data_IF_633129082473
#
_entry.id   IF_633129082473
#
_cell.length_a   1.000
_cell.length_b   1.000
_cell.length_c   1.000
_cell.angle_alpha   90.00
_cell.angle_beta   90.00
_cell.angle_gamma   90.00
#
_symmetry.space_group_name_H-M   'P 1'
#
loop_
_entity.id
_entity.type
_entity.pdbx_description
1 polymer ?
#
# COMPACT_ATOMS: atom_id res chain seq x y z
N UNK A 1 6.07 -1.90 11.71
CA UNK A 1 4.94 -2.40 11.23
C UNK A 1 5.04 -2.47 9.18
N UNK A 2 4.36 -3.66 9.25
CA UNK A 2 4.47 -3.39 7.58
C UNK A 2 3.43 -2.65 7.16
N UNK A 3 3.96 -1.74 6.32
CA UNK A 3 2.58 -0.92 5.39
C UNK A 3 2.88 -0.91 3.83
N UNK A 4 1.67 -1.45 3.62
CA UNK A 4 1.52 -1.85 1.34
C UNK A 4 0.96 -0.57 0.72
N UNK A 5 2.10 0.07 0.06
CA UNK A 5 1.51 1.16 -1.07
C UNK A 5 1.80 0.60 -2.32
N UNK A 6 0.21 1.54 -2.46
CA UNK A 6 -0.50 0.44 -3.82
C UNK A 6 -0.11 1.57 -4.78
N UNK A 7 0.31 1.14 -6.25
CA UNK A 7 1.07 1.33 -7.45
C UNK A 7 0.93 1.18 -8.14
N UNK A 8 1.04 1.54 -9.68
CA UNK A 8 1.08 1.22 -11.16
C UNK A 8 2.89 0.82 -11.95
N UNK A 9 2.65 -0.02 -12.42
CA UNK A 9 4.11 -0.42 -13.26
C UNK A 9 5.12 1.15 -13.47
N UNK A 10 4.46 2.25 -14.41
CA UNK A 10 4.84 3.59 -14.19
C UNK A 10 5.39 4.20 -13.38
N UNK A 11 4.83 4.13 -11.31
CA UNK A 11 5.08 4.44 -10.92
C UNK A 11 6.55 3.61 -10.05
N UNK A 12 6.19 2.51 -10.21
CA UNK A 12 7.37 1.34 -10.03
C UNK A 12 8.50 1.77 -10.50
N UNK A 13 8.52 2.33 -11.97
CA UNK A 13 9.70 2.63 -12.40
C UNK A 13 10.32 3.89 -12.11
N UNK A 14 9.10 4.73 -12.18
CA UNK A 14 9.81 6.17 -11.33
C UNK A 14 10.14 6.04 -10.30
N UNK A 15 10.18 5.08 -9.38
CA UNK A 15 10.78 5.28 -7.83
C UNK A 15 12.10 4.21 -7.92
N UNK A 16 12.16 3.79 -8.63
CA UNK A 16 13.30 2.66 -9.19
C UNK A 16 14.40 3.80 -9.48
N UNK A 17 14.04 4.05 -10.47
CA UNK A 17 14.87 5.32 -10.89
C UNK A 17 14.95 6.93 -10.14
N UNK A 18 14.24 7.13 -9.63
CA UNK A 18 14.40 8.33 -8.08
C UNK A 18 15.24 8.13 -6.98
N UNK A 19 14.80 6.50 -6.41
CA UNK A 19 15.16 6.32 -5.49
C UNK A 19 14.09 6.67 -4.19
N UNK A 20 12.93 6.83 -5.02
CA UNK A 20 12.06 7.49 -3.61
C UNK A 20 10.28 7.21 -4.01
N UNK A 21 9.39 6.79 -3.73
CA UNK A 21 8.07 5.96 -4.15
C UNK A 21 7.40 7.56 -3.12
N UNK A 22 6.26 8.04 -4.16
CA UNK A 22 5.28 8.84 -3.29
C UNK A 22 3.87 7.88 -3.64
N UNK A 23 3.19 8.40 -2.36
CA UNK A 23 1.85 7.86 -2.05
C UNK A 23 0.96 8.20 -2.79
N UNK A 24 0.04 7.98 -3.28
CA UNK A 24 -1.07 8.93 -4.50
C UNK A 24 -2.25 9.17 -3.38
N UNK A 25 -2.35 10.54 -2.99
CA UNK A 25 -2.97 11.42 -1.77
C UNK A 25 -2.32 11.15 -0.79
N UNK A 26 -1.48 10.65 -0.31
CA UNK A 26 -0.70 10.44 0.77
C UNK A 26 -1.37 9.08 1.95
N UNK A 27 -1.35 8.25 1.19
CA UNK A 27 -2.23 7.06 1.40
C UNK A 27 -1.37 5.66 1.71
N UNK A 28 -1.58 4.89 2.46
CA UNK A 28 -1.06 3.23 2.16
C UNK A 28 -1.96 2.38 3.01
N UNK A 29 -1.56 1.10 2.96
CA UNK A 29 -2.33 0.44 3.55
C UNK A 29 -2.00 -0.65 5.25
N UNK A 30 -2.14 -0.50 5.80
CA UNK A 30 -1.34 -1.25 6.91
C UNK A 30 -2.70 -2.25 7.89
N UNK A 31 -2.28 -3.01 9.02
CA UNK A 31 -3.26 -3.68 10.28
C UNK A 31 -3.38 -2.62 11.01
N UNK A 32 -4.40 -2.07 10.37
CA UNK A 32 -5.19 -0.99 11.77
C UNK A 32 -6.20 -1.85 12.56
N UNK A 33 -6.79 -0.79 13.73
CA UNK A 33 -7.62 -1.11 14.42
C UNK A 33 -9.00 -1.86 13.91
N UNK A 34 -9.53 -1.19 12.92
CA UNK A 34 -10.29 -1.43 11.78
C UNK A 34 -10.60 -2.87 11.27
N UNK A 35 -9.21 -2.92 10.53
CA UNK A 35 -9.13 -4.44 10.17
C UNK A 35 -9.46 -5.79 11.20
N UNK A 36 -8.30 -5.15 12.10
CA UNK A 36 -7.99 -6.17 13.29
C UNK A 36 -9.64 -6.44 13.92
N UNK A 37 -10.81 -5.61 13.91
CA UNK A 37 -11.69 -5.91 14.98
C UNK A 37 -12.82 -6.95 14.05
N UNK A 38 -12.55 -6.71 12.54
CA UNK A 38 -13.25 -7.56 11.54
C UNK A 38 -12.89 -8.66 11.50
N UNK A 39 -11.66 -9.26 12.09
CA UNK A 39 -11.04 -10.35 11.78
C UNK A 39 -10.77 -11.00 13.20
N UNK A 40 -11.49 -11.41 14.48
CA UNK A 40 -11.22 -11.33 15.97
C UNK A 40 -10.53 -12.72 15.88
N UNK A 41 -9.55 -12.81 15.92
CA UNK A 41 -8.66 -14.50 15.95
C UNK A 41 -7.65 -14.74 14.79
N UNK A 42 -7.63 -14.06 13.72
CA UNK A 42 -6.71 -13.53 12.81
C UNK A 42 -5.22 -13.44 13.10
N UNK A 43 -4.27 -14.18 13.08
CA UNK A 43 -3.17 -14.06 13.45
C UNK A 43 -2.54 -12.18 12.52
N UNK A 44 -1.36 -11.93 12.63
CA UNK A 44 -0.76 -11.20 12.09
C UNK A 44 -0.28 -11.38 10.82
N UNK A 45 -0.39 -12.41 10.20
CA UNK A 45 0.42 -12.63 8.48
C UNK A 45 -1.23 -13.01 8.01
N UNK A 46 -2.16 -12.93 8.36
CA UNK A 46 -3.62 -13.05 7.94
C UNK A 46 -3.97 -11.75 7.65
N UNK A 47 -3.54 -10.80 8.52
CA UNK A 47 -4.34 -9.51 8.54
C UNK A 47 -3.39 -8.78 7.83
N UNK A 48 -2.06 -8.91 8.05
CA UNK A 48 -1.06 -8.34 6.77
C UNK A 48 -1.28 -8.69 5.38
N UNK A 49 -1.83 -10.06 4.52
CA UNK A 49 -2.50 -10.31 3.78
C UNK A 49 -3.53 -9.69 3.43
N UNK A 50 -4.41 -9.18 4.24
CA UNK A 50 -5.39 -8.54 3.85
C UNK A 50 -5.48 -6.98 3.48
N UNK A 51 -4.44 -6.86 4.16
CA UNK A 51 -4.13 -5.43 4.31
C UNK A 51 -3.47 -4.91 2.71
N UNK A 52 -2.55 -6.02 2.11
CA UNK A 52 -2.06 -6.19 1.04
C UNK A 52 -2.90 -6.35 -0.07
N UNK A 53 -4.01 -6.93 0.08
CA UNK A 53 -5.29 -7.08 -0.76
C UNK A 53 -5.80 -6.18 -1.21
N UNK A 54 -6.50 -5.32 -0.09
CA UNK A 54 -6.84 -3.98 0.64
C UNK A 54 -5.92 -2.96 -0.90
N UNK A 55 -4.72 -2.94 -0.69
CA UNK A 55 -3.98 -2.22 -1.39
C UNK A 55 -3.70 -2.43 -3.08
N UNK A 56 -3.94 -3.92 -3.28
CA UNK A 56 -3.79 -4.15 -4.45
C UNK A 56 -4.96 -4.01 -5.25
N UNK A 57 -6.33 -3.92 -4.53
CA UNK A 57 -7.66 -2.93 -5.02
C UNK A 57 -6.82 -1.94 -5.18
N UNK A 58 -6.88 -1.07 -4.65
CA UNK A 58 -6.27 0.54 -4.27
C UNK A 58 -5.02 0.49 -5.61
N UNK A 59 -4.47 -0.32 -6.16
CA UNK A 59 -3.45 -0.27 -7.24
C UNK A 59 -4.88 -0.32 -8.72
N UNK A 60 -5.40 -1.16 -8.53
CA UNK A 60 -6.46 -1.38 -9.51
C UNK A 60 -7.19 0.02 -10.19
N UNK A 61 -7.43 0.72 -9.09
CA UNK A 61 -8.39 2.24 -9.33
C UNK A 61 -6.87 3.41 -9.86
N UNK A 62 -6.13 3.01 -9.51
CA UNK A 62 -4.98 3.69 -9.93
C UNK A 62 -4.76 3.28 -11.13
N UNK A 63 -4.81 2.14 -11.49
CA UNK A 63 -4.77 1.64 -13.43
C UNK A 63 -5.91 2.22 -14.22
N UNK A 64 -7.01 2.33 -13.26
CA UNK A 64 -7.92 3.00 -13.81
C UNK A 64 -7.93 4.31 -14.28
N UNK A 65 -8.00 5.15 -13.22
CA UNK A 65 -7.25 6.66 -13.36
C UNK A 65 -6.32 7.10 -14.12
N UNK A 66 -5.49 6.32 -14.64
CA UNK A 66 -4.26 6.62 -15.01
C UNK A 66 -3.99 5.62 -16.55
N UNK A 67 -4.87 5.43 -17.01
CA UNK A 67 -5.13 4.51 -18.23
C UNK A 67 -3.37 3.54 -18.18
N UNK A 68 -2.88 2.92 -16.93
CA UNK A 68 -1.49 2.55 -16.72
C UNK A 68 -1.80 1.12 -17.56
N UNK A 69 -0.83 0.29 -17.57
CA UNK A 69 -0.75 -1.30 -18.08
C UNK A 69 -1.44 -1.87 -17.15
N UNK A 70 -2.25 -2.98 -17.54
CA UNK A 70 -2.87 -3.66 -16.25
C UNK A 70 -2.35 -4.78 -15.44
N UNK A 71 -1.30 -4.03 -14.88
CA UNK A 71 -0.28 -4.62 -14.13
C UNK A 71 -0.65 -4.06 -12.33
N UNK A 72 -1.54 -4.88 -11.18
CA UNK A 72 -1.28 -4.31 -9.55
C UNK A 72 0.27 -4.12 -9.91
N UNK A 73 -0.04 -3.34 -8.65
CA UNK A 73 1.64 -3.46 -7.91
C UNK A 73 1.83 -2.64 -6.91
N UNK A 74 2.17 -4.05 -5.87
CA UNK A 74 2.38 -3.12 -4.18
C UNK A 74 3.01 -3.24 -3.80
N UNK A 75 3.77 -1.81 -3.00
CA UNK A 75 5.43 -1.74 -2.33
C UNK A 75 5.39 -2.24 -0.97
N UNK A 76 5.65 -3.23 -0.44
CA UNK A 76 5.36 -3.28 1.29
C UNK A 76 7.05 -2.71 1.64
N UNK A 77 6.42 -2.08 2.81
CA UNK A 77 6.99 -1.33 3.37
C UNK A 77 7.46 -1.25 4.42
N UNK A 78 8.60 -1.12 5.32
CA UNK A 78 8.58 -1.33 6.69
C UNK A 78 9.21 -0.31 7.43
N UNK A 79 8.65 0.31 8.42
CA UNK A 79 8.17 1.12 9.26
C UNK A 79 9.02 0.42 10.30
N UNK A 80 10.76 0.59 10.14
CA UNK A 80 11.72 0.80 11.07
C UNK A 80 11.27 1.69 11.83
N UNK A 81 10.68 2.16 12.64
CA UNK A 81 10.56 2.59 13.81
C UNK A 81 12.12 2.38 14.03
N UNK A 82 12.98 3.51 13.94
CA UNK A 82 13.90 3.53 14.50
C UNK A 82 14.06 3.33 16.13
N UNK A 83 14.35 2.54 16.34
CA UNK A 83 14.90 2.42 18.38
C UNK A 83 15.29 3.80 18.67
N UNK A 84 14.34 4.64 18.95
CA UNK A 84 14.60 6.01 19.36
C UNK A 84 15.67 6.16 20.56
N UNK A 85 16.77 5.73 20.62
CA UNK A 85 17.87 5.62 21.27
C UNK A 85 17.28 6.50 22.58
N UNK A 86 16.92 5.68 23.91
CA UNK A 86 16.44 6.06 24.87
C UNK A 86 17.05 7.56 25.56
N UNK A 87 16.12 8.65 25.50
CA UNK A 87 16.16 9.73 26.24
C UNK A 87 15.81 9.70 27.37
N UNK A 88 16.29 10.07 27.98
CA UNK A 88 16.02 10.17 29.53
C UNK A 88 15.27 10.51 30.42
N UNK A 89 14.56 9.41 31.14
CA UNK A 89 13.11 9.58 32.26
C UNK A 89 13.32 10.71 33.09
N UNK A 90 13.49 12.08 32.90
CA UNK A 90 13.83 12.78 33.80
C UNK A 90 12.57 14.20 33.13
N UNK A 91 11.53 14.35 33.52
CA UNK A 91 10.90 15.63 33.55
C UNK A 91 9.42 15.03 34.27
N UNK A 92 8.94 15.45 35.39
CA UNK A 92 8.01 15.19 36.01
C UNK A 92 6.53 16.19 35.79
N UNK A 93 5.38 15.33 35.28
CA UNK A 93 4.26 16.04 36.36
C UNK A 93 3.44 17.11 35.90
N UNK A 94 2.80 17.21 35.51
CA UNK A 94 1.65 18.04 35.32
C UNK A 94 0.42 17.30 34.92
N UNK A 95 -0.69 17.28 35.33
CA UNK A 95 -1.81 17.10 34.72
C UNK A 95 -2.95 18.33 33.83
N UNK A 96 -3.44 17.66 32.74
CA UNK A 96 -4.49 18.54 32.37
C UNK A 96 -3.75 19.46 30.84
N UNK A 97 -3.64 18.42 29.44
CA UNK A 97 -4.23 19.38 28.20
C UNK A 97 -4.06 17.89 27.23
N UNK A 98 -4.75 16.93 27.25
CA UNK A 98 -4.73 16.26 26.24
C UNK A 98 -5.19 16.48 25.05
N UNK A 99 -4.19 17.34 24.13
CA UNK A 99 -4.26 17.47 22.79
C UNK A 99 -2.89 17.13 22.44
N UNK A 100 -2.83 15.78 21.88
CA UNK A 100 -1.40 15.27 21.13
C UNK A 100 -1.35 16.10 19.77
N UNK A 101 -0.64 16.93 20.06
CA UNK A 101 -0.17 17.93 18.92
C UNK A 101 0.58 16.79 18.09
N UNK A 102 0.29 16.54 16.77
CA UNK A 102 0.79 16.13 15.83
C UNK A 102 2.70 16.56 16.04
N UNK A 103 3.04 15.40 16.38
CA UNK A 103 4.94 15.34 15.74
C UNK A 103 4.92 16.40 14.45
N UNK A 104 5.45 17.19 14.52
CA UNK A 104 6.02 17.43 13.06
C UNK A 104 6.88 16.65 12.37
N UNK A 105 6.00 16.27 11.58
CA UNK A 105 6.68 14.87 10.79
C UNK A 105 7.82 15.51 9.70
N UNK A 106 9.05 15.15 9.67
CA UNK A 106 9.93 15.54 8.94
C UNK A 106 9.60 14.63 7.32
N UNK A 107 8.50 13.99 6.87
CA UNK A 107 8.14 13.95 5.83
C UNK A 107 8.94 12.73 5.43
N UNK A 108 9.38 11.28 6.23
CA UNK A 108 9.77 10.25 6.29
C UNK A 108 9.16 9.16 5.54
N UNK A 109 7.82 9.44 5.37
CA UNK A 109 6.87 8.23 4.53
C UNK A 109 6.33 7.73 5.49
N UNK A 110 6.64 7.92 6.84
CA UNK A 110 5.67 6.95 7.88
C UNK A 110 4.67 7.28 8.12
N UNK A 111 3.61 6.60 8.49
CA UNK A 111 2.29 6.28 8.75
C UNK A 111 1.78 7.06 10.03
N UNK A 112 0.69 8.26 9.85
CA UNK A 112 0.56 8.87 11.11
C UNK A 112 -0.68 9.08 11.90
N UNK A 113 -1.88 8.07 10.64
CA UNK A 113 -3.21 8.33 11.62
C UNK A 113 -3.79 6.85 10.52
N UNK A 114 -4.17 6.22 11.24
CA UNK A 114 -5.75 5.44 10.24
C UNK A 114 -6.80 6.16 9.93
N UNK A 115 -7.31 5.68 8.63
CA UNK A 115 -8.46 6.15 8.02
C UNK A 115 -9.50 5.38 7.63
N UNK A 116 -10.05 4.61 9.03
CA UNK A 116 -11.48 3.61 9.03
C UNK A 116 -12.76 4.34 8.17
N UNK A 117 -12.27 5.79 7.74
CA UNK A 117 -13.94 6.49 7.07
C UNK A 117 -13.22 6.41 5.69
N UNK A 118 -12.22 6.08 5.25
CA UNK A 118 -11.89 5.45 3.75
C UNK A 118 -12.01 4.21 3.35
N UNK A 119 -11.11 3.58 4.35
CA UNK A 119 -11.24 1.54 3.87
C UNK A 119 -10.52 1.54 5.31
N UNK A 120 -11.04 0.02 6.11
CA UNK A 120 -10.63 -0.86 7.31
C UNK A 120 -8.86 -0.55 6.79
N UNK A 121 -8.41 -0.71 5.81
CA UNK A 121 -6.88 -1.34 6.18
C UNK A 121 -6.39 0.44 5.99
N UNK A 122 -6.57 1.11 5.56
CA UNK A 122 -5.70 2.94 5.25
C UNK A 122 -5.60 3.74 6.37
N UNK A 123 -4.29 3.92 6.14
CA UNK A 123 -3.38 4.98 6.82
C UNK A 123 -2.97 6.32 5.94
N UNK A 124 -2.59 7.41 6.85
CA UNK A 124 -2.17 8.34 5.58
C UNK A 124 -0.78 8.70 6.23
N UNK A 125 -0.05 8.52 5.35
CA UNK A 125 1.41 8.84 5.07
C UNK A 125 2.23 10.58 5.11
N UNK A 126 2.86 10.80 5.72
CA UNK A 126 3.70 11.74 6.07
C UNK A 126 4.35 12.19 4.72
N UNK A 127 4.99 11.69 4.15
CA UNK A 127 5.98 12.03 3.19
C UNK A 127 5.84 10.94 2.24
N UNK A 128 7.29 11.38 0.99
CA UNK A 128 8.08 10.27 0.38
C UNK A 128 8.64 9.21 1.16
N UNK A 129 8.73 7.96 0.35
CA UNK A 129 9.09 7.05 1.02
C UNK A 129 10.55 6.46 0.73
N UNK A 130 11.32 6.27 1.28
CA UNK A 130 13.03 5.89 0.53
C UNK A 130 13.07 4.22 -0.20
N UNK A 131 13.48 4.48 -1.05
CA UNK A 131 13.33 2.87 -2.10
C UNK A 131 13.96 2.01 -0.83
N UNK A 132 15.27 2.19 -0.17
CA UNK A 132 15.72 1.26 0.69
C UNK A 132 15.06 1.12 1.98
N UNK A 133 13.78 1.19 2.20
CA UNK A 133 12.94 1.23 2.72
C UNK A 133 11.93 -0.01 2.49
N UNK A 134 11.87 -0.05 1.32
CA UNK A 134 11.07 -0.92 0.15
C UNK A 134 11.29 -2.51 0.74
N UNK A 135 10.79 -3.23 1.48
CA UNK A 135 11.18 -4.36 1.63
C UNK A 135 10.86 -5.75 0.91
N UNK A 136 9.53 -5.48 -0.15
CA UNK A 136 9.49 -5.99 -1.13
C UNK A 136 8.30 -5.61 -2.09
N UNK A 137 8.12 -5.85 -3.27
CA UNK A 137 7.66 -5.37 -4.88
C UNK A 137 6.66 -6.81 -5.06
N UNK A 138 5.47 -6.68 -5.04
CA UNK A 138 3.79 -7.09 -5.05
C UNK A 138 4.02 -6.59 -6.57
N UNK A 139 3.86 -7.82 -8.07
CA UNK A 139 2.67 -7.81 -8.65
C UNK A 139 2.62 -8.69 -8.98
N UNK A 140 1.73 -8.51 -10.41
CA UNK A 140 1.14 -9.42 -11.09
C UNK A 140 1.73 -10.43 -12.02
N UNK A 141 1.87 -11.56 -11.99
CA UNK A 141 2.56 -12.34 -12.28
C UNK A 141 1.65 -13.46 -13.65
N UNK A 142 2.17 -13.88 -14.58
CA UNK A 142 1.53 -14.62 -15.59
C UNK A 142 0.99 -13.69 -17.13
N UNK A 143 -0.18 -14.53 -17.29
CA UNK A 143 -0.24 -13.26 -18.59
C UNK A 143 -2.44 -13.16 -17.76
N UNK A 144 -2.10 -12.35 -17.17
CA UNK A 144 -3.46 -12.21 -16.01
C UNK A 144 -4.03 -10.54 -17.17
N UNK A 145 -2.97 -9.94 -18.12
CA UNK A 145 -3.70 -8.79 -18.22
C UNK A 145 -4.86 -8.48 -18.90
N UNK A 146 -5.33 -9.74 -19.41
CA UNK A 146 -6.75 -9.30 -19.74
C UNK A 146 -7.97 -9.20 -18.75
N UNK A 147 -7.73 -10.18 -17.38
CA UNK A 147 -8.33 -10.03 -16.27
C UNK A 147 -8.19 -8.63 -15.62
N UNK A 148 -7.04 -7.95 -15.25
CA UNK A 148 -6.39 -7.19 -14.48
C UNK A 148 -7.51 -5.29 -15.29
N UNK A 149 -6.95 -5.56 -16.83
CA UNK A 149 -7.77 -4.77 -17.29
C UNK A 149 -9.38 -4.53 -17.39
N UNK A 150 -10.17 -5.90 -17.78
CA UNK A 150 -11.14 -5.70 -17.27
C UNK A 150 -11.93 -5.67 -15.61
N UNK A 151 -11.05 -5.34 -14.89
CA UNK A 151 -11.28 -5.23 -13.58
C UNK A 151 -11.16 -3.78 -13.09
N UNK A 152 -9.95 -3.31 -13.85
CA UNK A 152 -9.38 -1.63 -14.40
C UNK A 152 -11.32 -1.06 -14.47
N UNK A 153 -11.65 -1.48 -15.78
CA UNK A 153 -12.84 -0.89 -16.25
C UNK A 153 -14.10 -0.80 -15.57
N UNK A 154 -13.94 -1.73 -14.93
CA UNK A 154 -15.29 -2.27 -13.82
C UNK A 154 -15.26 -1.41 -12.17
N UNK A 155 -13.75 -1.00 -11.73
CA UNK A 155 -14.07 -0.71 -10.49
C UNK A 155 -14.85 0.37 -9.85
N UNK A 156 -14.44 1.35 -11.09
CA UNK A 156 -15.76 2.72 -10.51
C UNK A 156 -16.80 1.99 -10.66
N UNK A 157 -17.56 1.40 -11.05
CA UNK A 157 -19.09 0.90 -11.46
C UNK A 157 -18.95 0.11 -9.92
N UNK A 158 -18.28 -0.80 -9.68
CA UNK A 158 -18.21 -1.91 -8.40
C UNK A 158 -18.69 -0.98 -7.34
N UNK A 159 -17.53 0.06 -7.44
CA UNK A 159 -17.27 1.23 -6.18
C UNK A 159 -19.01 1.77 -5.87
N UNK A 160 -19.62 2.06 -7.28
CA UNK A 160 -20.66 2.87 -7.18
C UNK A 160 -22.03 1.62 -6.84
N UNK A 161 -21.53 0.60 -6.29
CA UNK A 161 -22.38 -0.87 -5.99
C UNK A 161 -23.37 -1.03 -7.75
N UNK A 162 -22.58 -1.35 -8.66
CA UNK A 162 -22.86 -2.02 -9.08
C UNK A 162 -22.36 -3.92 -8.91
N UNK A 163 -23.72 -4.85 -8.89
CA UNK A 163 -23.03 -6.28 -8.66
C UNK A 163 -22.75 -6.74 -9.76
N UNK A 164 -22.72 -6.57 -10.96
CA UNK A 164 -22.26 -7.14 -12.12
C UNK A 164 -20.77 -6.51 -12.39
N UNK A 165 -20.04 -5.80 -12.04
CA UNK A 165 -19.10 -4.99 -12.21
C UNK A 165 -18.35 -5.81 -10.63
N UNK A 166 -19.54 -5.72 -9.71
CA UNK A 166 -18.22 -6.22 -8.45
C UNK A 166 -17.79 -8.05 -8.93
N UNK A 167 -18.73 -8.34 -9.53
CA UNK A 167 -18.26 -9.84 -9.70
C UNK A 167 -17.13 -9.52 -11.16
N UNK A 168 -16.68 -8.82 -11.91
CA UNK A 168 -15.36 -8.89 -12.58
C UNK A 168 -14.72 -8.19 -11.59
N UNK A 169 -14.34 -7.05 -10.63
CA UNK A 169 -13.42 -7.05 -9.96
C UNK A 169 -12.77 -8.42 -9.07
N UNK A 170 -14.09 -8.99 -8.27
CA UNK A 170 -13.80 -10.56 -7.64
C UNK A 170 -12.96 -11.10 -8.41
N UNK A 171 -12.92 -11.23 -9.72
CA UNK A 171 -11.77 -12.48 -10.64
C UNK A 171 -10.23 -11.78 -10.80
N UNK A 172 -10.32 -10.32 -10.44
CA UNK A 172 -8.81 -9.96 -10.35
C UNK A 172 -8.44 -9.78 -8.71
N UNK A 173 -9.56 -10.14 -7.95
CA UNK A 173 -8.95 -9.98 -6.65
C UNK A 173 -8.58 -11.42 -5.87
N UNK A 174 -9.38 -12.61 -6.84
CA UNK A 174 -8.60 -14.32 -7.06
C UNK A 174 -7.18 -14.24 -7.56
N UNK A 175 -6.44 -13.49 -7.68
CA UNK A 175 -5.32 -13.54 -8.78
C UNK A 175 -4.22 -13.19 -7.60
N UNK A 176 -3.56 -14.42 -7.21
CA UNK A 176 -2.53 -13.76 -6.48
C UNK A 176 -1.31 -12.94 -7.14
N UNK A 177 -0.80 -12.03 -6.17
CA UNK A 177 0.94 -11.00 -6.87
C UNK A 177 2.10 -11.90 -6.13
N UNK A 178 2.20 -11.66 -7.57
CA UNK A 178 4.01 -12.55 -6.96
C UNK A 178 5.10 -11.48 -6.38
N UNK A 179 6.05 -12.49 -5.46
CA UNK A 179 6.67 -11.49 -5.26
C UNK A 179 8.44 -11.41 -5.39
N UNK A 180 8.46 -10.22 -5.39
CA UNK A 180 10.14 -10.22 -5.91
C UNK A 180 10.49 -9.24 -4.10
N UNK A 181 11.97 -9.56 -4.49
CA UNK A 181 12.73 -8.52 -3.78
C UNK A 181 13.05 -7.42 -4.45
N UNK A 182 13.78 -6.19 -3.67
CA UNK A 182 13.69 -4.56 -4.14
C UNK A 182 15.13 -5.17 -5.47
N UNK A 183 15.47 -5.65 -4.60
CA UNK A 183 16.89 -5.55 -6.01
C UNK A 183 16.78 -6.64 -6.92
N UNK A 184 15.49 -7.38 -7.53
CA UNK A 184 15.34 -7.80 -8.82
C UNK A 184 14.17 -6.97 -8.93
N UNK A 185 13.77 -6.40 -8.95
CA UNK A 185 13.03 -5.26 -9.96
C UNK A 185 13.55 -4.51 -10.63
N UNK A 186 14.44 -4.35 -11.11
CA UNK A 186 15.39 -3.53 -12.39
C UNK A 186 15.56 -4.35 -12.74
N UNK A 187 16.13 -5.63 -12.76
CA UNK A 187 16.08 -6.39 -13.99
C UNK A 187 15.06 -7.09 -14.88
N UNK A 188 13.62 -7.36 -13.33
CA UNK A 188 12.15 -7.39 -14.30
C UNK A 188 11.46 -6.42 -15.05
N UNK A 189 11.86 -5.02 -14.57
CA UNK A 189 11.46 -4.08 -15.72
C UNK A 189 12.31 -3.96 -16.87
N UNK A 190 13.49 -4.61 -16.73
CA UNK A 190 14.72 -4.48 -18.16
C UNK A 190 13.54 -5.65 -19.23
N UNK A 191 13.18 -6.61 -18.65
CA UNK A 191 12.51 -7.90 -19.36
C UNK A 191 11.31 -7.46 -19.44
N UNK A 192 10.43 -6.73 -18.89
CA UNK A 192 9.11 -6.24 -19.44
C UNK A 192 9.28 -5.55 -20.89
N UNK A 193 10.50 -4.51 -20.82
CA UNK A 193 10.47 -3.64 -21.87
C UNK A 193 11.28 -4.38 -23.04
N UNK A 194 11.93 -5.38 -22.87
CA UNK A 194 12.74 -6.54 -24.47
C UNK A 194 11.13 -6.86 -25.08
N UNK A 195 11.01 -6.80 -26.52
CA UNK A 195 10.08 -6.60 -27.64
C UNK A 195 10.14 -8.21 -27.76
#
# INVERSE_FOLDING_TARGET
MRIYLPATLPMLRQAVETGSFRPVGGLGFAVTRGLAAEYPGADTEDLEYLAMHDAALASLRLIAAGGADPVRVVLAVDDDAAESGGVDRAAADRPGADRVSPAESDGAGRPVAERGDLDRAVVTMDGAVRWDSVASVHLDGGDVAPVIRAAGEAVDAADLGDLDAAVVVGEAEDIDLAWYAPSEIGYLLAQLNSP
#
